data_IF_873576209420
#
_entry.id   IF_873576209420
#
_cell.length_a   1.000
_cell.length_b   1.000
_cell.length_c   1.000
_cell.angle_alpha   90.00
_cell.angle_beta   90.00
_cell.angle_gamma   90.00
#
_symmetry.space_group_name_H-M   'P 1'
#
loop_
_entity.id
_entity.type
_entity.pdbx_description
1 polymer ?
#
# COMPACT_ATOMS: atom_id res chain seq x y z
N UNK A 1 36.81 -36.87 -18.46
CA UNK A 1 35.92 -37.50 -19.72
C UNK A 1 34.43 -36.42 -20.00
N UNK A 2 34.06 -36.39 -20.58
CA UNK A 2 33.24 -35.14 -20.59
C UNK A 2 31.32 -35.08 -20.42
N UNK A 3 31.00 -34.65 -19.43
CA UNK A 3 29.63 -33.99 -19.22
C UNK A 3 29.22 -33.50 -20.52
N UNK A 4 28.90 -34.04 -21.09
CA UNK A 4 27.66 -33.52 -22.74
C UNK A 4 26.74 -32.80 -21.66
N UNK A 5 26.12 -31.71 -21.69
CA UNK A 5 25.26 -30.88 -21.32
C UNK A 5 24.12 -31.34 -22.34
N UNK A 6 23.04 -31.78 -22.32
CA UNK A 6 21.97 -32.05 -23.26
C UNK A 6 21.06 -30.70 -22.85
N UNK A 7 21.06 -29.82 -23.58
CA UNK A 7 19.90 -28.86 -23.88
C UNK A 7 18.44 -29.19 -24.42
N UNK A 8 17.73 -29.54 -23.54
CA UNK A 8 16.16 -30.02 -23.96
C UNK A 8 15.31 -28.69 -24.30
N UNK A 9 15.40 -28.25 -25.44
CA UNK A 9 14.55 -27.32 -26.16
C UNK A 9 13.60 -28.09 -27.05
N UNK A 10 12.64 -28.31 -26.81
CA UNK A 10 11.48 -28.75 -27.34
C UNK A 10 9.90 -27.60 -27.47
N UNK A 11 10.23 -26.69 -28.51
CA UNK A 11 8.78 -26.32 -28.75
C UNK A 11 7.88 -26.97 -28.60
N UNK A 12 6.41 -26.65 -28.70
CA UNK A 12 5.10 -27.16 -29.02
C UNK A 12 4.12 -27.51 -28.58
N UNK A 13 3.00 -27.17 -28.64
CA UNK A 13 1.37 -27.64 -28.67
C UNK A 13 0.98 -28.84 -27.30
N UNK A 14 -0.16 -27.78 -26.51
CA UNK A 14 -1.37 -27.61 -26.58
C UNK A 14 -1.63 -26.92 -25.54
N UNK A 15 -2.84 -25.93 -25.85
CA UNK A 15 -4.00 -25.44 -25.38
C UNK A 15 -4.54 -26.31 -25.21
N UNK A 16 -5.01 -26.66 -23.99
CA UNK A 16 -6.10 -27.64 -23.42
C UNK A 16 -7.36 -26.59 -23.57
N UNK A 17 -7.62 -26.59 -24.93
CA UNK A 17 -9.64 -26.31 -24.89
C UNK A 17 -10.33 -26.80 -23.83
N UNK A 18 -10.82 -26.22 -22.82
CA UNK A 18 -11.78 -26.83 -22.30
C UNK A 18 -13.13 -26.78 -22.85
N UNK A 19 -13.69 -27.19 -23.66
CA UNK A 19 -14.74 -27.24 -24.06
C UNK A 19 -15.87 -27.42 -23.04
N UNK A 20 -16.10 -26.03 -21.82
CA UNK A 20 -17.64 -26.47 -21.52
C UNK A 20 -18.91 -26.23 -22.39
N UNK A 21 -19.48 -27.67 -22.15
CA UNK A 21 -20.53 -28.44 -22.84
C UNK A 21 -21.53 -27.21 -22.66
N UNK A 22 -22.15 -26.16 -22.94
CA UNK A 22 -23.56 -25.50 -23.20
C UNK A 22 -24.26 -26.12 -23.73
N UNK A 23 -25.21 -26.88 -22.51
CA UNK A 23 -26.54 -27.20 -22.93
C UNK A 23 -27.46 -26.60 -22.61
N UNK A 24 -27.80 -25.98 -23.86
CA UNK A 24 -29.63 -25.24 -24.28
C UNK A 24 -30.33 -26.13 -23.55
N UNK A 25 -31.01 -25.12 -22.62
CA UNK A 25 -32.48 -25.07 -21.83
C UNK A 25 -33.44 -24.15 -22.23
N UNK A 26 -34.11 -24.34 -22.61
CA UNK A 26 -34.76 -23.65 -23.86
C UNK A 26 -35.44 -21.99 -23.47
N UNK A 27 -35.62 -20.81 -24.33
CA UNK A 27 -36.54 -19.75 -24.40
C UNK A 27 -37.30 -19.51 -22.93
N UNK A 28 -37.12 -18.20 -22.47
CA UNK A 28 -38.07 -17.35 -22.31
C UNK A 28 -37.27 -16.01 -22.62
N UNK A 29 -37.81 -15.53 -23.50
CA UNK A 29 -37.75 -13.84 -23.80
C UNK A 29 -38.28 -13.51 -22.88
N UNK A 30 -37.39 -12.36 -22.26
CA UNK A 30 -37.98 -10.80 -21.42
C UNK A 30 -37.00 -10.42 -21.51
N UNK A 31 -37.17 -9.04 -22.30
CA UNK A 31 -36.16 -7.85 -22.72
C UNK A 31 -36.78 -6.85 -20.99
N UNK A 32 -35.57 -7.25 -20.47
CA UNK A 32 -35.35 -6.66 -19.18
C UNK A 32 -34.41 -5.86 -19.11
N UNK A 33 -33.69 -4.48 -19.17
CA UNK A 33 -32.94 -4.21 -18.94
C UNK A 33 -31.93 -3.92 -17.81
N UNK A 34 -32.45 -4.95 -16.93
CA UNK A 34 -32.45 -4.53 -15.47
C UNK A 34 -31.81 -5.83 -14.97
N UNK A 35 -30.53 -5.88 -13.77
CA UNK A 35 -29.90 -6.77 -13.20
C UNK A 35 -28.36 -7.31 -14.17
N UNK A 36 -27.65 -6.29 -14.67
CA UNK A 36 -26.49 -7.25 -14.78
C UNK A 36 -25.90 -7.32 -13.12
N UNK A 37 -26.68 -8.50 -12.60
CA UNK A 37 -25.38 -8.55 -11.01
C UNK A 37 -23.94 -8.98 -11.18
N UNK A 38 -22.93 -7.80 -11.07
CA UNK A 38 -22.57 -7.91 -11.20
C UNK A 38 -21.63 -8.69 -10.07
N UNK A 39 -21.61 -10.39 -10.40
CA UNK A 39 -21.25 -11.46 -9.49
C UNK A 39 -19.62 -11.00 -9.22
N UNK A 40 -19.26 -11.24 -7.99
CA UNK A 40 -18.19 -11.50 -7.34
C UNK A 40 -16.75 -11.14 -8.52
N UNK A 41 -17.06 -9.37 -9.07
CA UNK A 41 -15.90 -9.65 -10.12
C UNK A 41 -14.81 -9.23 -9.13
N UNK A 42 -13.45 -9.66 -8.84
CA UNK A 42 -12.78 -9.62 -7.82
C UNK A 42 -12.14 -8.09 -8.27
N UNK A 43 -12.36 -7.14 -7.90
CA UNK A 43 -11.75 -6.08 -8.36
C UNK A 43 -10.30 -5.94 -8.14
N UNK A 44 -9.89 -6.16 -9.88
CA UNK A 44 -8.35 -6.57 -10.36
C UNK A 44 -7.30 -4.81 -8.94
N UNK A 45 -7.72 -4.06 -8.64
CA UNK A 45 -7.19 -3.05 -7.81
C UNK A 45 -6.78 -3.26 -6.38
N UNK A 46 -7.64 -4.22 -6.20
CA UNK A 46 -7.59 -4.97 -4.34
C UNK A 46 -6.50 -5.90 -4.35
N UNK A 47 -5.89 -6.32 -5.38
CA UNK A 47 -4.96 -7.51 -5.70
C UNK A 47 -4.02 -6.12 -6.12
N UNK A 48 -3.41 -5.09 -5.94
CA UNK A 48 -2.52 -4.06 -6.44
C UNK A 48 -2.02 -3.96 -5.39
N UNK A 49 -1.06 -4.54 -4.95
CA UNK A 49 0.49 -4.51 -3.98
C UNK A 49 0.76 -2.47 -4.50
N UNK A 50 0.07 -1.70 -4.07
CA UNK A 50 0.72 -0.31 -3.89
C UNK A 50 2.15 0.02 -3.74
N UNK A 51 2.65 0.91 -4.38
CA UNK A 51 4.14 0.65 -4.05
C UNK A 51 4.40 1.84 -3.06
N UNK A 52 5.50 1.56 -1.87
CA UNK A 52 5.54 1.96 -0.70
C UNK A 52 5.85 3.10 -0.69
N UNK A 53 5.77 4.27 -0.98
CA UNK A 53 6.42 5.77 -1.06
C UNK A 53 7.63 5.29 -0.24
N UNK A 54 8.89 6.47 -0.72
CA UNK A 54 10.47 6.36 0.04
C UNK A 54 10.11 6.82 1.59
N UNK A 55 10.87 6.07 1.97
CA UNK A 55 11.09 6.61 3.76
C UNK A 55 10.65 8.05 4.03
N UNK A 56 11.75 8.56 3.20
CA UNK A 56 11.73 10.18 3.39
C UNK A 56 10.09 11.00 3.60
N UNK A 57 10.01 10.49 2.00
CA UNK A 57 8.31 11.72 1.66
C UNK A 57 7.17 10.80 2.57
N UNK A 58 7.16 9.53 3.07
CA UNK A 58 6.30 9.09 4.64
C UNK A 58 6.79 10.06 5.50
N UNK A 59 7.91 10.86 6.19
CA UNK A 59 8.29 11.39 7.09
C UNK A 59 7.65 12.55 6.98
N UNK A 60 7.70 13.10 5.67
CA UNK A 60 7.48 14.52 5.22
C UNK A 60 6.03 14.51 5.54
N UNK A 61 5.28 13.48 4.74
CA UNK A 61 3.38 13.41 4.80
C UNK A 61 3.35 13.50 6.48
N UNK A 62 3.94 12.77 7.75
CA UNK A 62 3.47 12.89 8.65
C UNK A 62 3.75 14.25 9.28
N UNK A 63 4.97 15.01 9.15
CA UNK A 63 4.91 16.59 9.68
C UNK A 63 4.25 17.21 8.92
N UNK A 64 3.84 16.95 7.60
CA UNK A 64 2.66 17.66 7.17
C UNK A 64 1.48 17.24 8.12
N UNK A 65 0.67 16.17 8.67
CA UNK A 65 -0.30 16.13 9.27
C UNK A 65 -0.27 16.84 10.71
N UNK A 66 0.75 15.92 11.33
CA UNK A 66 1.20 17.07 12.96
C UNK A 66 1.15 18.53 13.09
N UNK A 67 1.23 19.08 11.70
CA UNK A 67 1.21 20.26 11.64
C UNK A 67 0.04 20.80 11.64
N UNK A 68 -1.10 20.49 10.66
CA UNK A 68 -2.40 20.64 10.15
C UNK A 68 -3.10 20.37 11.73
N UNK A 69 -2.68 19.04 12.38
CA UNK A 69 -3.33 19.06 13.54
C UNK A 69 -3.23 20.41 14.46
N UNK A 70 -2.29 20.42 14.43
CA UNK A 70 -1.65 22.07 15.87
C UNK A 70 -2.21 23.18 15.44
N UNK A 71 -1.88 23.22 13.65
CA UNK A 71 -2.67 24.55 13.44
C UNK A 71 -4.30 24.65 13.64
N UNK A 72 -5.29 23.32 13.41
CA UNK A 72 -6.29 23.04 13.51
C UNK A 72 -6.63 23.24 15.01
N UNK A 73 -5.77 22.88 15.93
CA UNK A 73 -6.09 23.15 17.76
C UNK A 73 -6.07 24.73 18.00
N UNK A 74 -5.28 25.39 17.18
CA UNK A 74 -4.37 26.42 17.72
C UNK A 74 -5.69 27.74 17.65
N UNK A 75 -6.72 27.26 16.46
CA UNK A 75 -7.46 28.04 16.37
C UNK A 75 -8.86 27.91 16.49
N UNK A 76 -9.17 27.00 17.93
CA UNK A 76 -10.81 26.36 18.10
C UNK A 76 -10.72 27.55 19.56
N UNK A 77 -12.09 27.28 20.23
CA UNK A 77 -12.28 27.66 21.21
C UNK A 77 -12.15 26.76 22.78
N UNK A 78 -12.33 27.18 23.43
CA UNK A 78 -11.73 25.92 24.85
C UNK A 78 -12.29 24.85 24.63
N UNK A 79 -13.64 25.11 25.06
CA UNK A 79 -14.56 23.87 24.64
C UNK A 79 -14.30 23.01 23.36
N UNK A 80 -14.47 23.86 22.39
CA UNK A 80 -14.00 22.98 20.98
C UNK A 80 -12.85 22.37 20.70
N UNK A 81 -11.87 22.96 21.24
CA UNK A 81 -10.50 22.20 21.65
C UNK A 81 -10.26 21.06 22.57
N UNK A 82 -10.62 21.14 23.22
CA UNK A 82 -10.82 19.69 24.25
C UNK A 82 -11.94 18.73 23.88
N UNK A 83 -12.46 18.45 23.45
CA UNK A 83 -13.22 17.90 22.36
C UNK A 83 -12.53 17.34 21.09
N UNK A 84 -12.08 18.54 20.55
CA UNK A 84 -11.17 18.08 19.02
C UNK A 84 -10.06 16.80 19.36
N UNK A 85 -9.41 17.35 20.59
CA UNK A 85 -8.08 16.78 20.80
C UNK A 85 -8.67 15.21 21.27
N UNK A 86 -9.80 15.14 22.40
CA UNK A 86 -10.60 13.85 22.06
C UNK A 86 -10.60 12.73 21.05
N UNK A 87 -11.12 13.74 20.27
CA UNK A 87 -11.46 12.85 19.54
C UNK A 87 -10.42 12.58 18.28
N UNK A 88 -9.29 13.28 18.26
CA UNK A 88 -7.77 12.83 17.94
C UNK A 88 -7.02 12.08 18.34
N UNK A 89 -7.39 12.00 19.83
CA UNK A 89 -6.42 10.54 20.81
C UNK A 89 -7.54 9.56 20.27
N UNK A 90 -8.76 9.21 20.25
CA UNK A 90 -9.56 8.16 19.93
C UNK A 90 -9.24 7.59 18.42
N UNK A 91 -8.94 8.56 17.38
CA UNK A 91 -8.58 7.97 16.35
C UNK A 91 -7.33 7.94 16.13
N UNK A 92 -6.20 7.99 17.28
CA UNK A 92 -5.06 8.13 17.36
C UNK A 92 -4.77 6.21 17.76
N UNK A 93 -6.19 6.05 18.94
CA UNK A 93 -6.05 4.88 19.28
C UNK A 93 -6.39 3.39 18.65
N UNK A 94 -7.25 3.67 17.61
CA UNK A 94 -7.80 3.16 16.50
C UNK A 94 -6.66 2.83 15.33
N UNK A 95 -5.81 3.80 15.38
CA UNK A 95 -5.07 3.41 14.20
C UNK A 95 -3.79 2.34 15.03
N UNK A 96 -3.82 2.67 16.45
CA UNK A 96 -2.56 1.35 16.89
C UNK A 96 -3.61 0.32 17.00
N UNK A 97 -4.75 0.34 16.86
CA UNK A 97 -5.27 -1.05 17.49
C UNK A 97 -5.44 -1.86 15.96
N UNK A 98 -5.56 -1.07 14.95
CA UNK A 98 -5.43 -1.54 14.07
C UNK A 98 -3.82 -2.23 13.23
N UNK A 99 -2.55 -2.05 14.17
CA UNK A 99 -1.49 -1.89 14.34
C UNK A 99 -0.48 -1.38 13.44
N UNK A 100 -1.59 0.38 12.85
CA UNK A 100 -1.06 1.07 12.27
C UNK A 100 0.53 2.20 13.46
N UNK A 101 1.68 2.39 12.99
CA UNK A 101 2.38 3.66 13.22
C UNK A 101 1.76 4.60 13.37
N UNK A 102 1.09 5.17 14.61
CA UNK A 102 0.95 6.36 14.85
C UNK A 102 2.95 6.97 15.54
N UNK A 103 2.97 8.47 15.01
CA UNK A 103 4.16 9.01 15.48
C UNK A 103 3.89 10.29 15.96
N UNK A 104 4.81 10.26 16.95
CA UNK A 104 4.89 11.41 17.80
C UNK A 104 5.69 12.70 17.24
N UNK A 105 6.26 14.05 17.37
CA UNK A 105 7.05 14.94 16.80
C UNK A 105 9.04 14.54 16.90
N UNK A 106 9.35 14.03 18.58
CA UNK A 106 9.89 13.23 19.05
C UNK A 106 10.75 11.65 17.69
N UNK A 107 9.64 11.02 17.77
CA UNK A 107 9.99 9.66 17.18
C UNK A 107 10.30 10.47 15.64
N UNK A 108 9.36 10.71 15.02
CA UNK A 108 9.83 11.15 13.91
C UNK A 108 11.11 12.40 13.52
N UNK A 109 11.54 13.11 14.66
CA UNK A 109 12.42 13.58 14.63
C UNK A 109 13.98 12.67 14.69
N UNK A 110 13.53 11.74 15.62
CA UNK A 110 14.79 10.61 15.47
C UNK A 110 14.54 9.43 14.31
N UNK A 111 13.15 9.39 13.99
CA UNK A 111 13.32 8.45 12.76
C UNK A 111 13.97 9.73 11.77
N UNK A 112 13.98 10.66 10.94
CA UNK A 112 14.26 11.22 10.30
C UNK A 112 15.98 11.58 10.41
N UNK A 113 16.18 11.26 11.29
CA UNK A 113 18.21 11.16 11.98
C UNK A 113 18.65 9.91 11.70
N UNK A 114 17.67 9.18 12.23
CA UNK A 114 18.33 7.73 12.23
C UNK A 114 18.84 7.27 10.38
N UNK A 115 18.07 7.64 9.61
CA UNK A 115 17.68 7.58 7.89
C UNK A 115 18.83 8.75 7.51
N UNK A 116 18.74 9.59 7.72
CA UNK A 116 20.49 10.64 7.25
C UNK A 116 21.73 10.09 7.69
N UNK A 117 21.88 9.37 9.04
CA UNK A 117 22.80 8.43 9.03
C UNK A 117 23.42 7.59 8.34
N UNK A 118 22.36 6.88 8.22
CA UNK A 118 22.52 5.32 6.93
C UNK A 118 22.70 5.92 6.19
N UNK A 119 22.27 7.23 5.36
CA UNK A 119 22.43 7.20 3.95
C UNK A 119 24.24 7.82 4.26
N UNK A 120 24.48 9.04 4.88
CA UNK A 120 26.00 9.32 5.36
C UNK A 120 27.21 7.80 5.85
N UNK A 121 26.74 6.86 6.45
CA UNK A 121 27.06 5.52 6.21
C UNK A 121 27.58 4.66 4.62
N UNK A 122 26.70 5.29 4.37
CA UNK A 122 26.45 4.64 3.02
C UNK A 122 27.51 5.45 1.83
N UNK A 123 27.24 6.46 1.78
CA UNK A 123 28.09 7.38 0.92
C UNK A 123 29.63 7.22 1.42
N UNK A 124 30.31 7.59 2.58
CA UNK A 124 31.08 7.02 3.10
C UNK A 124 31.75 6.05 2.54
N UNK A 125 31.30 4.76 2.93
CA UNK A 125 31.42 3.22 1.75
C UNK A 125 31.35 3.41 0.62
N UNK A 126 30.93 4.33 -0.32
CA UNK A 126 30.63 4.00 -1.77
C UNK A 126 31.96 5.20 -2.02
N UNK A 127 32.70 6.07 -1.15
CA UNK A 127 33.60 7.37 -1.71
C UNK A 127 34.82 5.75 -1.34
N UNK A 128 34.72 5.68 -0.18
CA UNK A 128 36.47 4.74 -0.26
C UNK A 128 36.66 3.42 -0.64
N UNK A 129 35.48 3.11 -1.55
CA UNK A 129 35.81 2.25 -2.65
C UNK A 129 35.72 2.20 -4.33
N UNK A 130 35.69 3.49 -4.68
CA UNK A 130 36.56 4.46 -5.82
C UNK A 130 37.55 4.91 -5.07
N UNK A 131 38.09 5.09 -4.16
CA UNK A 131 39.52 5.38 -3.66
C UNK A 131 40.23 3.64 -4.15
#
# INVERSE_FOLDING_TARGET
>A
MSIKNNKITSNGKSTKKNKQKIVANNNNENDSFDDLVIGNIPNENERMKKKSLPKMVQISKSYKKLEREKKLLKNLNSEEKEKTKHRLNVQKAILKSKGEKVYDEKSLKNRKKNILKKKEKSRKRWSNKND
#
